data_IF_174823871863
#
_entry.id   IF_174823871863
#
_cell.length_a   1.000
_cell.length_b   1.000
_cell.length_c   1.000
_cell.angle_alpha   90.00
_cell.angle_beta   90.00
_cell.angle_gamma   90.00
#
_symmetry.space_group_name_H-M   'P 1'
#
loop_
_entity.id
_entity.type
_entity.pdbx_description
1 polymer ?
#
# COMPACT_ATOMS: atom_id res chain seq x y z
N UNK A 1 -0.07 3.30 27.50
CA UNK A 1 1.19 4.06 27.19
C UNK A 1 2.03 3.98 25.38
N UNK A 2 2.37 4.70 25.44
CA UNK A 2 2.66 5.20 23.69
C UNK A 2 4.44 5.94 24.16
N UNK A 3 5.45 4.61 23.47
CA UNK A 3 6.72 5.54 23.47
C UNK A 3 6.77 5.81 21.90
N UNK A 4 7.91 6.83 22.09
CA UNK A 4 8.28 7.40 20.92
C UNK A 4 9.95 7.36 21.36
N UNK A 5 10.61 7.17 20.44
CA UNK A 5 12.10 7.68 20.37
C UNK A 5 12.86 8.54 18.80
N UNK A 6 13.66 8.76 19.32
CA UNK A 6 14.64 9.13 17.70
C UNK A 6 16.32 9.19 18.11
N UNK A 7 15.90 7.80 18.90
CA UNK A 7 17.69 7.86 19.29
C UNK A 7 18.34 8.47 20.67
N UNK A 8 18.55 9.57 20.29
CA UNK A 8 19.10 10.47 21.54
C UNK A 8 17.69 10.96 22.85
N UNK A 9 16.77 10.67 22.49
CA UNK A 9 15.61 11.18 23.24
C UNK A 9 14.57 10.36 22.89
N UNK A 10 13.91 10.16 24.06
CA UNK A 10 12.62 8.95 24.46
C UNK A 10 11.07 9.78 24.89
N UNK A 11 10.11 10.08 24.50
CA UNK A 11 8.95 10.46 24.59
C UNK A 11 7.95 9.25 25.51
N UNK A 12 7.60 9.19 26.07
CA UNK A 12 6.34 8.28 26.80
C UNK A 12 4.70 9.09 27.18
N UNK A 13 3.84 8.93 26.57
CA UNK A 13 2.60 9.21 26.72
C UNK A 13 1.85 8.20 27.11
N UNK A 14 0.98 8.99 28.17
CA UNK A 14 -0.29 7.84 28.66
C UNK A 14 -1.34 8.55 29.24
N UNK A 15 -2.39 8.28 29.44
CA UNK A 15 -3.56 8.90 30.09
C UNK A 15 -4.13 8.15 31.04
N UNK A 16 -4.41 8.33 32.49
CA UNK A 16 -5.00 8.55 33.94
C UNK A 16 -5.64 9.47 34.00
N UNK A 17 -7.35 8.75 34.24
CA UNK A 17 -8.32 9.68 34.30
C UNK A 17 -8.44 10.40 33.32
N UNK A 18 -8.64 12.01 33.20
CA UNK A 18 -8.72 13.01 32.64
C UNK A 18 -7.32 13.94 32.25
N UNK A 19 -6.60 12.96 32.58
CA UNK A 19 -4.78 13.78 33.14
C UNK A 19 -4.25 12.36 32.10
N UNK A 20 -3.37 13.56 30.98
CA UNK A 20 -2.57 13.36 30.06
C UNK A 20 -1.11 13.70 30.46
N UNK A 21 -0.67 12.31 30.88
CA UNK A 21 0.91 12.33 31.17
C UNK A 21 2.48 11.94 30.00
N UNK A 22 2.89 13.12 30.55
CA UNK A 22 4.07 13.37 29.41
C UNK A 22 5.42 13.14 30.04
N UNK A 23 6.38 11.73 30.16
CA UNK A 23 7.65 11.93 30.52
C UNK A 23 8.34 12.15 29.29
N UNK A 24 9.41 12.67 29.27
CA UNK A 24 10.52 12.96 28.92
C UNK A 24 11.80 12.17 29.06
N UNK A 25 12.82 11.52 28.89
CA UNK A 25 13.83 11.18 29.04
C UNK A 25 14.88 10.98 27.98
N UNK A 26 15.73 12.14 27.89
CA UNK A 26 17.06 12.45 27.41
C UNK A 26 18.59 12.80 28.62
N UNK A 27 19.86 11.90 27.77
CA UNK A 27 20.94 11.76 28.28
C UNK A 27 21.13 12.07 30.44
N UNK A 28 19.94 10.55 30.46
CA UNK A 28 19.60 10.31 31.67
C UNK A 28 19.10 10.86 32.67
N UNK A 29 18.85 12.19 32.06
CA UNK A 29 17.23 13.47 32.83
C UNK A 29 15.72 12.90 32.32
N UNK A 30 15.27 13.31 33.57
CA UNK A 30 13.92 12.91 33.13
C UNK A 30 12.63 13.95 33.25
N UNK A 31 12.34 14.58 32.79
CA UNK A 31 11.06 15.17 32.59
C UNK A 31 9.77 14.89 32.38
N UNK A 32 8.81 15.53 33.67
CA UNK A 32 7.40 14.89 33.92
C UNK A 32 6.77 16.30 33.80
N UNK A 33 5.74 16.33 32.81
CA UNK A 33 4.43 16.77 32.75
C UNK A 33 3.27 16.71 32.23
N UNK A 34 2.32 16.87 33.64
CA UNK A 34 0.81 16.29 33.67
C UNK A 34 0.13 17.66 33.22
N UNK A 35 -1.39 17.27 32.63
CA UNK A 35 -2.01 18.43 31.93
C UNK A 35 -3.69 17.63 32.19
N UNK A 36 -4.12 18.07 32.86
CA UNK A 36 -5.99 17.57 33.35
C UNK A 36 -6.68 18.64 32.49
N UNK A 37 -7.75 17.68 31.86
CA UNK A 37 -8.32 18.07 30.88
C UNK A 37 -10.39 17.90 31.17
N UNK A 38 -11.27 18.77 30.68
CA UNK A 38 -12.60 18.71 31.33
C UNK A 38 -13.49 17.66 30.98
N UNK A 39 -12.93 16.79 29.45
CA UNK A 39 -13.66 15.15 29.51
C UNK A 39 -12.58 14.41 28.82
N UNK A 40 -13.06 13.37 28.46
CA UNK A 40 -12.44 12.61 27.97
C UNK A 40 -12.36 13.27 26.06
N UNK A 41 -13.40 13.86 25.41
CA UNK A 41 -13.03 13.88 24.17
C UNK A 41 -11.84 15.02 24.01
N UNK A 42 -11.75 16.00 25.13
CA UNK A 42 -10.62 16.78 24.97
C UNK A 42 -9.06 16.17 25.34
N UNK A 43 -9.24 15.08 26.48
CA UNK A 43 -8.13 14.28 26.43
C UNK A 43 -7.42 13.87 25.21
N UNK A 44 -8.25 13.61 24.64
CA UNK A 44 -7.94 12.36 22.98
C UNK A 44 -7.70 13.11 22.27
N UNK A 45 -8.28 14.17 22.05
CA UNK A 45 -7.52 15.35 21.08
C UNK A 45 -5.94 15.79 21.15
N UNK A 46 -5.87 16.16 22.79
CA UNK A 46 -4.69 16.34 23.07
C UNK A 46 -3.30 15.16 22.89
N UNK A 47 -3.91 13.96 23.27
CA UNK A 47 -3.47 12.64 23.28
C UNK A 47 -2.99 12.72 21.98
N UNK A 48 -3.63 12.53 20.86
CA UNK A 48 -3.43 12.51 19.57
C UNK A 48 -2.35 13.57 18.43
N UNK A 49 -3.20 14.69 19.08
CA UNK A 49 -2.01 15.77 18.94
C UNK A 49 -0.81 15.44 19.38
N UNK A 50 -0.38 15.40 20.62
CA UNK A 50 1.23 15.43 21.44
C UNK A 50 1.56 14.29 20.70
N UNK A 51 1.19 12.90 20.07
CA UNK A 51 1.87 12.15 19.27
C UNK A 51 2.10 12.62 17.75
N UNK A 52 1.23 13.37 17.42
CA UNK A 52 1.44 13.55 16.17
C UNK A 52 2.23 14.65 15.93
N UNK A 53 2.09 15.51 16.77
CA UNK A 53 3.55 16.70 17.04
C UNK A 53 4.68 15.61 17.18
N UNK A 54 4.73 14.62 17.84
CA UNK A 54 6.49 13.97 18.18
C UNK A 54 6.71 13.40 16.87
N UNK A 55 5.86 12.73 16.14
CA UNK A 55 5.73 11.88 14.83
C UNK A 55 6.65 12.97 13.98
N UNK A 56 6.15 14.31 13.72
CA UNK A 56 6.34 15.53 12.70
C UNK A 56 7.68 15.91 13.59
N UNK A 57 8.17 15.92 14.40
CA UNK A 57 9.81 16.36 14.98
C UNK A 57 10.88 14.87 14.59
N UNK A 58 10.53 14.04 14.24
CA UNK A 58 10.85 13.19 14.02
C UNK A 58 11.47 12.03 14.88
N UNK A 59 10.21 11.78 15.94
CA UNK A 59 10.46 10.74 16.79
C UNK A 59 9.54 9.75 15.93
N UNK A 60 10.30 8.76 16.20
CA UNK A 60 9.27 7.15 16.01
C UNK A 60 8.42 6.65 16.67
N UNK A 61 7.00 5.94 16.76
CA UNK A 61 6.27 5.27 17.58
C UNK A 61 7.12 3.54 17.58
N UNK A 62 6.91 3.10 18.68
CA UNK A 62 7.50 1.93 18.44
C UNK A 62 6.89 0.74 19.64
N UNK A 63 5.81 -0.11 18.76
CA UNK A 63 5.28 -1.11 20.19
C UNK A 63 5.86 -2.95 19.73
N UNK A 64 6.89 -3.00 20.16
CA UNK A 64 7.22 -4.42 19.89
C UNK A 64 6.66 -5.87 20.61
N UNK A 65 5.48 -5.33 21.15
CA UNK A 65 4.55 -6.32 22.10
C UNK A 65 3.26 -6.11 21.19
N UNK A 66 3.21 -5.09 20.26
CA UNK A 66 1.66 -5.09 19.42
C UNK A 66 1.06 -6.31 19.44
N UNK A 67 -0.63 -6.25 19.38
CA UNK A 67 -1.66 -7.12 19.35
C UNK A 67 -1.73 -6.49 18.04
N UNK A 68 -3.18 -7.86 17.12
CA UNK A 68 -2.87 -8.14 16.26
C UNK A 68 -4.25 -6.77 16.08
N UNK A 69 -3.91 -6.03 14.64
CA UNK A 69 -4.62 -4.48 14.54
C UNK A 69 -3.86 -3.78 14.94
N UNK A 70 -3.06 -3.81 15.84
CA UNK A 70 -2.08 -2.31 16.99
C UNK A 70 -0.94 -2.28 15.78
N UNK A 71 -0.62 -1.13 16.04
CA UNK A 71 0.84 -0.58 15.02
C UNK A 71 1.66 -1.12 15.98
N UNK A 72 2.84 -1.56 15.32
CA UNK A 72 4.00 -1.88 15.39
C UNK A 72 5.35 -0.56 15.65
N UNK A 73 4.88 0.32 14.48
CA UNK A 73 5.83 1.23 14.42
C UNK A 73 5.01 2.43 13.17
N UNK A 74 5.19 3.93 13.93
CA UNK A 74 4.51 4.91 12.92
C UNK A 74 5.93 5.79 13.08
N UNK A 75 5.96 6.29 12.00
CA UNK A 75 6.98 7.09 11.31
C UNK A 75 6.23 8.94 10.59
N UNK A 76 6.12 9.84 10.52
CA UNK A 76 6.14 10.65 9.75
C UNK A 76 7.44 11.18 8.91
N UNK A 77 6.40 10.91 7.56
CA UNK A 77 7.37 10.73 6.69
C UNK A 77 7.43 12.31 5.33
N UNK A 78 6.09 12.95 6.03
CA UNK A 78 5.60 13.87 5.24
C UNK A 78 4.77 14.03 3.84
N UNK A 79 3.89 15.28 3.59
CA UNK A 79 2.85 14.93 2.75
C UNK A 79 3.11 13.67 1.49
N UNK A 80 1.95 12.98 1.36
CA UNK A 80 1.77 12.61 0.01
C UNK A 80 1.11 13.77 -0.99
N UNK A 81 0.91 13.63 -2.17
CA UNK A 81 -0.25 14.05 -3.04
C UNK A 81 -1.46 12.61 -3.34
N UNK A 82 -2.73 13.89 -3.34
CA UNK A 82 -3.56 12.97 -3.44
C UNK A 82 -3.60 11.94 -3.89
N UNK A 83 -3.62 10.81 -4.00
CA UNK A 83 -3.47 9.69 -5.25
C UNK A 83 -2.02 9.06 -5.11
N UNK A 84 -0.80 9.60 -4.71
CA UNK A 84 -0.11 9.75 -5.20
C UNK A 84 1.07 9.11 -3.77
N UNK A 85 0.80 7.79 -3.34
CA UNK A 85 1.07 7.26 -1.79
C UNK A 85 2.25 5.97 -2.00
N UNK A 86 2.85 6.53 -3.24
CA UNK A 86 3.78 4.89 -3.83
C UNK A 86 5.20 4.65 -2.75
N UNK A 87 4.98 3.68 -2.22
CA UNK A 87 5.91 2.72 -1.53
C UNK A 87 6.59 1.69 -1.66
N UNK A 88 7.71 1.01 -1.49
CA UNK A 88 8.41 -0.25 -1.72
C UNK A 88 9.22 -0.59 -0.81
N UNK A 89 9.41 -2.23 0.07
CA UNK A 89 10.39 -2.71 0.24
C UNK A 89 11.25 -3.23 -0.61
N UNK A 90 12.42 -2.56 -0.45
CA UNK A 90 13.42 -3.16 -1.49
C UNK A 90 15.21 -3.15 -0.68
N UNK A 91 16.07 -4.42 -0.49
CA UNK A 91 17.35 -4.74 -0.10
C UNK A 91 17.28 -3.99 1.60
N UNK A 92 15.94 -4.75 1.93
CA UNK A 92 15.64 -4.90 3.67
C UNK A 92 15.75 -2.81 4.17
N UNK A 93 15.11 -2.49 2.84
CA UNK A 93 14.98 -0.80 3.40
C UNK A 93 13.57 -0.34 3.31
N UNK A 94 12.72 0.56 3.59
CA UNK A 94 11.62 0.74 2.69
C UNK A 94 12.23 2.15 2.01
N UNK A 95 11.19 2.15 0.93
CA UNK A 95 11.47 3.57 0.15
C UNK A 95 10.07 4.49 -0.31
N UNK A 96 9.80 5.43 0.45
CA UNK A 96 8.84 5.86 0.57
C UNK A 96 8.64 7.16 0.15
N UNK A 97 7.56 7.53 -0.84
CA UNK A 97 7.64 8.43 -1.76
C UNK A 97 6.67 9.89 -0.75
N UNK A 98 7.53 11.05 -0.69
CA UNK A 98 7.35 13.01 -0.35
C UNK A 98 7.39 13.71 -1.36
N UNK A 99 5.60 13.71 -1.11
CA UNK A 99 5.85 15.27 -2.22
C UNK A 99 6.51 16.21 -1.59
N UNK A 100 7.12 17.33 -2.51
CA UNK A 100 7.47 18.19 -1.87
C UNK A 100 6.42 19.55 -2.80
N UNK A 101 5.53 20.39 -1.64
CA UNK A 101 4.31 21.62 -1.92
C UNK A 101 5.62 23.01 -2.30
N UNK A 102 6.98 22.66 -2.57
CA UNK A 102 7.04 23.90 -2.97
C UNK A 102 7.40 23.81 -4.56
N UNK A 103 7.22 25.23 -4.84
CA UNK A 103 6.79 25.66 -6.48
C UNK A 103 7.70 25.34 -7.08
N UNK A 104 9.11 25.16 -6.75
CA UNK A 104 9.82 24.80 -7.70
C UNK A 104 10.96 23.78 -7.28
N UNK A 105 10.51 22.68 -6.48
CA UNK A 105 10.76 21.66 -5.76
C UNK A 105 10.82 20.19 -6.60
N UNK A 106 11.87 19.32 -6.28
CA UNK A 106 11.62 17.74 -7.34
C UNK A 106 10.72 17.41 -5.65
N UNK A 107 10.12 16.20 -5.86
CA UNK A 107 9.88 15.22 -4.79
C UNK A 107 10.91 14.36 -4.36
N UNK A 108 10.57 13.56 -3.61
CA UNK A 108 11.24 12.76 -3.09
C UNK A 108 11.40 11.44 -2.35
N UNK A 109 12.13 10.49 -2.18
CA UNK A 109 11.65 9.30 -1.59
C UNK A 109 12.42 9.37 -0.52
N UNK A 110 11.88 9.02 0.27
CA UNK A 110 12.70 9.13 2.13
C UNK A 110 13.23 7.09 1.84
N UNK A 111 14.19 6.96 2.25
CA UNK A 111 14.83 5.72 2.54
C UNK A 111 14.64 5.28 4.10
N UNK A 112 14.15 4.47 4.87
CA UNK A 112 13.88 3.84 6.04
C UNK A 112 14.63 2.20 6.14
N UNK A 113 15.16 2.24 7.04
CA UNK A 113 15.21 1.20 7.63
C UNK A 113 14.35 0.23 8.36
N UNK A 114 14.59 -0.88 8.58
CA UNK A 114 13.45 -1.60 9.18
C UNK A 114 12.63 -1.62 10.47
N UNK A 115 13.22 -0.40 11.25
CA UNK A 115 12.48 0.39 12.55
C UNK A 115 12.11 1.90 12.34
N UNK A 116 11.73 1.84 10.93
CA UNK A 116 11.43 3.42 10.16
C UNK A 116 12.07 4.31 10.77
N UNK A 117 13.85 4.27 10.54
CA UNK A 117 14.68 5.59 10.90
C UNK A 117 14.70 5.98 9.36
N UNK A 118 14.64 7.35 9.04
CA UNK A 118 15.42 7.67 8.07
C UNK A 118 16.79 7.89 7.82
N UNK A 119 17.35 6.99 6.90
CA UNK A 119 18.16 6.50 6.28
C UNK A 119 18.92 7.77 5.27
N UNK A 120 18.56 7.63 4.31
CA UNK A 120 18.10 8.85 3.48
C UNK A 120 17.10 9.68 2.85
N UNK A 121 17.15 10.93 2.58
CA UNK A 121 16.41 11.36 1.42
C UNK A 121 17.02 11.46 -0.30
N UNK A 122 16.14 11.16 -0.98
CA UNK A 122 16.81 10.96 -2.22
C UNK A 122 15.91 11.70 -3.54
N UNK A 123 16.56 12.71 -4.08
CA UNK A 123 15.41 13.18 -5.06
C UNK A 123 15.13 12.88 -6.28
N UNK A 124 14.04 12.79 -7.01
CA UNK A 124 13.22 12.00 -7.44
C UNK A 124 13.54 12.43 -9.18
N UNK A 125 13.66 12.01 -10.37
CA UNK A 125 13.87 12.61 -11.25
C UNK A 125 12.73 13.11 -12.13
N UNK A 126 11.86 12.78 -11.35
CA UNK A 126 9.98 13.54 -11.58
C UNK A 126 9.12 13.55 -10.21
N UNK A 127 8.42 14.44 -10.32
CA UNK A 127 7.00 14.37 -9.70
C UNK A 127 6.16 12.83 -9.88
N UNK A 128 5.27 13.20 -8.58
CA UNK A 128 4.24 11.93 -8.32
C UNK A 128 4.39 10.65 -8.51
N UNK A 129 4.87 9.83 -7.64
CA UNK A 129 5.22 8.71 -7.49
C UNK A 129 3.65 8.01 -6.73
N UNK A 130 2.72 7.31 -8.33
CA UNK A 130 1.75 6.54 -8.12
C UNK A 130 1.85 5.71 -7.52
N UNK A 131 2.92 4.72 -8.11
CA UNK A 131 2.89 3.42 -7.87
C UNK A 131 4.33 3.07 -7.38
N UNK A 132 4.99 1.85 -6.39
CA UNK A 132 6.70 1.59 -6.71
C UNK A 132 6.26 -0.18 -6.08
N UNK A 133 7.29 -0.85 -6.39
CA UNK A 133 7.29 -2.03 -6.72
C UNK A 133 8.39 -2.34 -6.67
N UNK A 134 9.24 -3.34 -5.61
CA UNK A 134 10.54 -3.97 -5.80
C UNK A 134 10.85 -5.27 -6.69
N UNK A 135 11.99 -5.40 -7.21
CA UNK A 135 11.92 -6.21 -8.06
C UNK A 135 13.22 -6.90 -7.28
N UNK A 136 13.79 -8.17 -8.07
CA UNK A 136 15.26 -8.19 -7.43
C UNK A 136 16.29 -7.88 -6.87
N UNK A 137 16.48 -6.91 -7.75
CA UNK A 137 17.38 -5.87 -8.52
C UNK A 137 17.21 -4.75 -8.41
N UNK A 138 16.27 -3.75 -8.80
CA UNK A 138 15.40 -2.55 -8.40
C UNK A 138 13.96 -2.81 -8.18
N UNK A 139 14.31 -1.23 -7.62
CA UNK A 139 12.47 -0.57 -7.80
C UNK A 139 12.29 0.11 -8.86
N UNK A 140 10.66 -0.22 -9.29
CA UNK A 140 10.25 -0.01 -10.63
C UNK A 140 9.48 1.14 -10.03
N UNK A 141 9.52 2.36 -10.71
CA UNK A 141 8.56 4.20 -10.03
C UNK A 141 7.93 4.12 -11.24
N UNK A 142 6.85 4.23 -10.79
CA UNK A 142 5.72 4.94 -11.67
C UNK A 142 5.80 6.30 -11.61
N UNK A 143 6.79 7.56 -11.74
CA UNK A 143 6.51 8.66 -11.62
C UNK A 143 6.00 9.91 -12.74
N UNK A 144 4.95 10.46 -12.26
CA UNK A 144 4.29 11.25 -13.39
C UNK A 144 4.02 10.31 -15.00
N UNK A 145 3.54 9.43 -14.82
CA UNK A 145 3.63 8.81 -16.50
C UNK A 145 4.69 7.91 -16.75
N UNK A 146 5.84 8.18 -16.31
CA UNK A 146 6.62 7.90 -16.83
C UNK A 146 7.03 6.35 -15.71
N UNK A 147 8.13 5.50 -16.38
CA UNK A 147 8.54 4.09 -15.51
C UNK A 147 9.96 4.61 -15.55
N UNK A 148 10.75 4.82 -14.28
CA UNK A 148 12.04 4.12 -13.98
C UNK A 148 12.39 3.27 -12.93
N UNK A 149 13.61 2.99 -13.54
CA UNK A 149 14.36 1.63 -12.05
C UNK A 149 15.27 2.55 -11.62
N UNK A 150 15.35 2.50 -10.13
CA UNK A 150 16.25 2.18 -9.57
C UNK A 150 16.96 1.88 -8.73
N UNK A 151 18.33 1.09 -8.92
CA UNK A 151 19.32 0.27 -8.87
C UNK A 151 19.46 0.29 -7.36
N UNK A 152 19.60 1.41 -5.91
CA UNK A 152 19.52 1.65 -4.58
C UNK A 152 20.45 2.89 -5.08
N UNK A 153 21.15 2.95 -6.20
CA UNK A 153 22.56 4.72 -6.54
C UNK A 153 21.60 5.13 -7.41
N UNK A 154 21.06 5.30 -8.55
CA UNK A 154 20.81 5.88 -9.33
C UNK A 154 19.38 5.22 -10.08
N UNK A 155 18.55 6.46 -10.48
CA UNK A 155 17.52 6.28 -11.71
C UNK A 155 18.23 6.08 -12.90
N UNK A 156 17.23 4.90 -13.89
CA UNK A 156 17.27 4.98 -14.76
C UNK A 156 15.92 5.45 -15.97
N UNK A 157 15.55 6.01 -16.75
CA UNK A 157 14.31 5.49 -17.57
C UNK A 157 14.21 3.89 -18.17
N UNK A 158 12.99 3.63 -17.81
CA UNK A 158 13.09 2.26 -17.97
C UNK A 158 12.12 2.18 -19.79
N UNK A 159 12.00 3.34 -20.38
CA UNK A 159 11.64 3.62 -21.52
C UNK A 159 10.81 4.90 -21.66
N UNK A 160 10.87 5.17 -23.03
CA UNK A 160 9.81 6.73 -23.17
C UNK A 160 8.91 6.31 -23.52
N UNK A 161 7.83 6.97 -22.94
CA UNK A 161 6.38 6.42 -23.05
C UNK A 161 5.16 7.11 -23.78
N UNK A 162 6.01 8.35 -24.12
CA UNK A 162 5.06 9.15 -25.27
C UNK A 162 5.14 8.61 -26.60
N UNK A 163 4.29 8.18 -26.88
CA UNK A 163 3.49 7.33 -27.77
C UNK A 163 3.21 5.47 -27.57
N UNK A 164 3.64 5.30 -26.63
CA UNK A 164 3.10 3.84 -26.30
C UNK A 164 2.13 3.26 -25.32
N UNK A 165 1.77 4.64 -24.37
CA UNK A 165 1.12 4.89 -23.13
C UNK A 165 0.26 5.94 -23.33
N UNK A 166 -0.91 6.18 -23.75
CA UNK A 166 -1.89 7.58 -23.70
C UNK A 166 -2.39 7.67 -22.47
N UNK A 167 -2.02 7.98 -21.46
CA UNK A 167 -2.94 8.69 -20.42
C UNK A 167 -3.52 7.97 -19.03
N UNK A 168 -3.09 6.68 -18.93
CA UNK A 168 -3.30 6.04 -17.46
C UNK A 168 -2.46 4.83 -17.60
N UNK A 169 -1.64 4.98 -16.60
CA UNK A 169 -0.76 3.88 -15.96
C UNK A 169 -1.18 2.74 -15.18
N UNK A 170 -1.56 1.79 -15.19
CA UNK A 170 -1.23 0.95 -13.89
C UNK A 170 0.05 -0.06 -13.89
N UNK A 171 0.99 -0.20 -12.99
CA UNK A 171 1.70 -1.28 -13.23
C UNK A 171 2.18 -2.24 -12.29
N UNK A 172 2.43 -3.28 -12.48
CA UNK A 172 2.38 -4.02 -11.47
C UNK A 172 3.97 -5.29 -11.73
N UNK A 173 4.40 -5.98 -10.79
CA UNK A 173 5.86 -6.82 -11.02
C UNK A 173 5.21 -8.21 -10.68
N UNK A 174 5.43 -8.97 -12.07
CA UNK A 174 5.78 -10.37 -11.95
C UNK A 174 7.11 -11.04 -10.70
N UNK A 175 6.45 -12.48 -10.31
CA UNK A 175 7.34 -12.71 -9.46
C UNK A 175 8.47 -13.34 -9.88
N UNK A 176 8.95 -13.15 -11.61
CA UNK A 176 10.16 -13.65 -11.70
C UNK A 176 10.78 -12.25 -12.62
N UNK A 177 10.49 -11.22 -11.83
CA UNK A 177 11.21 -10.20 -12.66
C UNK A 177 10.75 -9.08 -13.34
N UNK A 178 10.29 -9.54 -14.18
CA UNK A 178 8.98 -9.24 -15.79
C UNK A 178 8.32 -7.62 -14.76
N UNK A 179 8.60 -6.88 -16.16
CA UNK A 179 7.79 -5.76 -15.13
C UNK A 179 6.51 -5.51 -16.55
N UNK A 180 5.09 -5.32 -15.73
CA UNK A 180 4.22 -5.24 -17.03
C UNK A 180 3.62 -3.65 -16.44
N UNK A 181 3.24 -3.22 -17.49
CA UNK A 181 2.86 -1.82 -17.66
C UNK A 181 1.75 -2.16 -18.59
N UNK A 182 0.19 -1.00 -18.50
CA UNK A 182 -0.71 -1.16 -18.47
C UNK A 182 -1.06 0.49 -19.22
N UNK A 183 -1.85 0.70 -19.91
CA UNK A 183 -2.06 1.94 -20.86
C UNK A 183 -3.17 1.63 -21.37
N UNK A 184 -3.68 2.63 -22.03
CA UNK A 184 -5.17 2.81 -23.23
C UNK A 184 -4.26 1.62 -24.19
N UNK A 185 -3.28 1.80 -24.91
CA UNK A 185 -2.77 1.28 -26.21
C UNK A 185 -1.98 -0.41 -26.13
N UNK A 186 -2.37 -0.88 -24.78
CA UNK A 186 -2.12 -2.14 -24.54
C UNK A 186 -1.15 -2.53 -23.48
N UNK A 187 -1.19 -3.74 -22.84
CA UNK A 187 -0.09 -4.25 -22.28
C UNK A 187 1.04 -4.40 -22.65
N UNK A 188 2.42 -3.89 -21.91
CA UNK A 188 3.58 -4.14 -21.70
C UNK A 188 3.80 -4.94 -20.94
N UNK A 189 5.12 -6.19 -21.02
CA UNK A 189 5.98 -6.50 -20.44
C UNK A 189 7.10 -6.45 -20.90
N UNK A 190 8.22 -5.40 -19.96
CA UNK A 190 9.24 -5.28 -19.61
C UNK A 190 10.24 -6.21 -19.16
N UNK A 191 11.30 -6.61 -19.72
CA UNK A 191 12.13 -7.97 -18.59
C UNK A 191 13.07 -6.90 -17.87
N UNK A 192 14.02 -6.96 -16.99
CA UNK A 192 15.16 -5.99 -16.30
C UNK A 192 16.06 -5.79 -17.26
N UNK A 193 16.26 -6.36 -18.49
CA UNK A 193 16.91 -5.95 -19.69
C UNK A 193 16.56 -4.65 -20.42
N UNK A 194 15.40 -4.46 -19.77
CA UNK A 194 14.53 -2.95 -20.04
C UNK A 194 14.28 -3.51 -21.86
N UNK A 195 14.02 -4.82 -22.41
CA UNK A 195 13.56 -5.01 -23.64
C UNK A 195 12.29 -5.36 -23.30
N UNK A 196 11.39 -4.90 -24.47
CA UNK A 196 9.96 -5.75 -24.61
C UNK A 196 9.49 -6.54 -24.87
N UNK A 197 9.31 -7.60 -24.01
CA UNK A 197 9.13 -9.10 -24.32
C UNK A 197 6.87 -9.44 -24.62
N UNK A 198 6.60 -8.70 -24.45
CA UNK A 198 5.57 -9.13 -25.03
C UNK A 198 4.48 -7.43 -25.12
N UNK A 199 3.86 -7.72 -26.16
CA UNK A 199 2.60 -6.30 -26.08
C UNK A 199 1.28 -6.89 -26.45
N UNK A 200 0.17 -6.62 -25.96
CA UNK A 200 -1.44 -6.92 -26.34
C UNK A 200 -1.84 -5.27 -26.80
N UNK A 201 -2.96 -5.28 -27.70
CA UNK A 201 -3.64 -4.73 -28.16
C UNK A 201 -4.98 -4.38 -27.48
N UNK A 202 -4.74 -5.32 -26.55
CA UNK A 202 -6.02 -4.94 -25.19
C UNK A 202 -6.35 -3.13 -24.53
N UNK A 203 -6.86 -2.05 -24.31
CA UNK A 203 -6.51 -1.37 -23.50
C UNK A 203 -6.99 -1.74 -21.88
N UNK A 204 -5.95 -1.85 -20.98
CA UNK A 204 -6.43 -2.08 -19.67
C UNK A 204 -5.98 -1.20 -19.18
N UNK A 205 -7.00 -1.53 -17.86
CA UNK A 205 -7.43 0.05 -17.13
C UNK A 205 -6.74 -0.27 -15.51
N UNK A 206 -6.57 -1.79 -15.61
CA UNK A 206 -5.83 -1.95 -14.05
C UNK A 206 -5.44 -3.47 -14.49
N UNK A 207 -4.09 -3.76 -13.63
CA UNK A 207 -3.54 -4.87 -13.87
C UNK A 207 -3.05 -5.79 -12.31
N UNK A 208 -3.37 -6.84 -12.02
CA UNK A 208 -3.59 -7.49 -10.88
C UNK A 208 -2.15 -9.15 -11.13
N UNK A 209 -1.80 -9.30 -10.12
CA UNK A 209 -0.63 -10.41 -10.32
C UNK A 209 -1.55 -11.22 -8.96
N UNK A 210 -1.31 -12.69 -9.48
CA UNK A 210 -0.99 -13.91 -8.37
C UNK A 210 0.53 -14.57 -8.73
N UNK A 211 0.09 -16.09 -8.10
CA UNK A 211 1.33 -16.75 -8.40
C UNK A 211 1.91 -17.03 -9.49
N UNK A 212 0.92 -17.47 -10.35
CA UNK A 212 1.88 -18.01 -11.73
C UNK A 212 0.63 -17.24 -12.99
N UNK A 213 -0.25 -16.10 -12.36
CA UNK A 213 -1.22 -15.62 -13.81
C UNK A 213 -1.16 -14.80 -13.17
N UNK A 214 -1.14 -13.25 -14.44
CA UNK A 214 -1.60 -12.01 -14.31
C UNK A 214 -2.90 -11.83 -15.06
N UNK A 215 -3.43 -11.08 -14.64
CA UNK A 215 -4.93 -10.43 -15.00
C UNK A 215 -4.85 -8.82 -15.28
N UNK A 216 -5.22 -8.59 -16.70
CA UNK A 216 -5.29 -7.40 -16.81
C UNK A 216 -6.97 -7.23 -17.32
N UNK A 217 -7.90 -6.09 -16.79
CA UNK A 217 -9.31 -5.28 -16.94
C UNK A 217 -8.86 -4.19 -17.43
N UNK A 218 -9.77 -3.91 -18.50
CA UNK A 218 -10.16 -3.18 -19.40
C UNK A 218 -11.69 -3.27 -19.54
N UNK A 219 -11.99 -2.17 -21.01
CA UNK A 219 -12.78 -2.29 -21.85
C UNK A 219 -12.78 -3.02 -23.41
N UNK A 220 -13.66 -3.86 -23.48
CA UNK A 220 -13.66 -4.67 -25.21
C UNK A 220 -14.94 -4.48 -25.50
N UNK A 221 -15.02 -3.89 -26.43
CA UNK A 221 -16.45 -3.46 -27.31
C UNK A 221 -17.58 -3.22 -26.34
N UNK A 222 -17.32 -2.45 -25.44
CA UNK A 222 -18.20 -1.83 -24.33
C UNK A 222 -18.76 -3.00 -23.30
N UNK A 223 -17.49 -3.58 -23.27
CA UNK A 223 -17.95 -4.52 -21.88
C UNK A 223 -16.89 -4.88 -21.06
N UNK A 224 -16.88 -4.76 -19.80
CA UNK A 224 -15.33 -4.79 -18.93
C UNK A 224 -15.35 -6.45 -19.26
N UNK A 225 -14.02 -6.30 -19.50
CA UNK A 225 -13.12 -7.74 -18.92
C UNK A 225 -11.98 -7.64 -18.64
N UNK A 226 -11.79 -9.16 -17.75
CA UNK A 226 -10.49 -9.64 -17.14
C UNK A 226 -10.32 -10.52 -17.85
N UNK A 227 -8.59 -10.09 -18.53
CA UNK A 227 -8.10 -11.28 -19.52
C UNK A 227 -6.64 -12.05 -18.38
N UNK A 228 -6.52 -12.90 -18.42
CA UNK A 228 -5.53 -13.71 -17.68
C UNK A 228 -4.68 -14.25 -18.31
N UNK A 229 -3.51 -14.08 -18.05
CA UNK A 229 -2.09 -14.30 -18.87
C UNK A 229 -1.21 -15.17 -18.08
N UNK A 230 -0.63 -16.11 -18.66
CA UNK A 230 0.40 -16.98 -17.53
C UNK A 230 1.65 -16.18 -17.30
N UNK A 231 2.24 -16.02 -16.63
CA UNK A 231 3.53 -15.67 -16.10
C UNK A 231 4.35 -15.70 -16.90
N UNK A 232 5.10 -16.97 -17.27
CA UNK A 232 5.70 -17.83 -17.69
C UNK A 232 5.97 -17.17 -19.85
N UNK A 233 4.91 -17.24 -19.54
CA UNK A 233 4.81 -17.09 -21.50
C UNK A 233 4.06 -15.86 -21.27
N UNK A 234 3.08 -15.08 -21.27
CA UNK A 234 2.18 -14.18 -21.33
C UNK A 234 1.31 -14.66 -22.64
N UNK A 235 0.98 -15.72 -22.65
CA UNK A 235 0.38 -17.04 -23.41
C UNK A 235 -1.61 -16.44 -22.64
N UNK A 236 -2.60 -15.89 -23.52
CA UNK A 236 -3.93 -15.88 -22.86
C UNK A 236 -4.48 -17.45 -22.37
N UNK A 237 -4.76 -17.23 -21.08
CA UNK A 237 -5.25 -17.89 -20.54
C UNK A 237 -6.41 -18.39 -20.29
N UNK A 238 -7.33 -17.21 -20.41
CA UNK A 238 -8.98 -17.16 -20.60
C UNK A 238 -9.01 -15.44 -20.37
N UNK A 239 -10.44 -15.27 -20.93
CA UNK A 239 -11.55 -14.01 -20.51
C UNK A 239 -12.48 -14.22 -19.98
N UNK A 240 -12.89 -13.43 -18.90
CA UNK A 240 -13.70 -13.25 -18.02
C UNK A 240 -14.65 -11.84 -18.67
N UNK A 241 -15.92 -12.05 -18.90
CA UNK A 241 -16.62 -11.31 -18.70
C UNK A 241 -17.32 -10.65 -17.45
N UNK A 242 -16.37 -9.40 -16.88
CA UNK A 242 -16.83 -8.95 -15.60
C UNK A 242 -18.53 -8.12 -16.29
N UNK A 243 -19.47 -8.20 -15.35
CA UNK A 243 -20.66 -7.58 -15.72
C UNK A 243 -21.14 -7.13 -14.59
N UNK A 244 -19.77 -5.63 -14.30
CA UNK A 244 -20.04 -5.12 -13.19
C UNK A 244 -19.51 -3.55 -13.58
N UNK A 245 -20.46 -2.20 -13.45
CA UNK A 245 -20.86 -1.27 -13.95
C UNK A 245 -19.13 -0.41 -14.05
N UNK A 246 -19.26 0.79 -14.44
CA UNK A 246 -18.31 1.67 -14.71
C UNK A 246 -16.65 1.47 -14.25
N UNK A 247 -15.83 1.43 -14.39
CA UNK A 247 -14.16 1.54 -14.04
C UNK A 247 -13.93 2.25 -13.07
N UNK A 248 -13.72 3.24 -12.10
CA UNK A 248 -13.20 4.10 -11.78
C UNK A 248 -12.39 3.34 -10.44
N UNK A 249 -12.07 1.99 -10.27
CA UNK A 249 -11.33 2.04 -9.13
C UNK A 249 -10.19 0.75 -10.04
N UNK A 250 -9.18 0.87 -9.51
CA UNK A 250 -8.07 -0.03 -10.47
C UNK A 250 -7.60 -1.17 -9.76
N UNK A 251 -8.50 -1.73 -8.45
CA UNK A 251 -8.12 -2.43 -7.71
C UNK A 251 -8.60 -3.70 -8.31
N UNK A 252 -7.70 -5.21 -8.63
CA UNK A 252 -7.99 -5.96 -8.92
C UNK A 252 -6.89 -7.15 -8.88
N UNK A 253 -7.36 -8.61 -8.18
CA UNK A 253 -6.37 -9.34 -7.91
C UNK A 253 -6.19 -10.69 -8.29
N UNK A 254 -5.29 -11.61 -8.00
CA UNK A 254 -5.82 -13.09 -8.10
C UNK A 254 -5.69 -13.91 -6.56
N UNK A 255 -6.61 -14.38 -5.87
CA UNK A 255 -6.30 -15.15 -4.59
C UNK A 255 -6.56 -16.24 -4.74
N UNK A 256 -6.49 -17.04 -3.73
CA UNK A 256 -6.31 -18.83 -3.47
C UNK A 256 -5.71 -19.35 -4.34
N UNK A 257 -4.10 -19.18 -4.58
CA UNK A 257 -2.88 -19.86 -5.51
C UNK A 257 -3.96 -19.82 -6.88
N UNK A 258 -4.36 -18.20 -7.55
CA UNK A 258 -4.72 -17.92 -8.82
C UNK A 258 -5.70 -18.37 -8.76
N UNK A 259 -6.72 -19.17 -8.04
CA UNK A 259 -8.32 -19.91 -8.42
C UNK A 259 -9.19 -18.94 -8.44
N UNK A 260 -9.21 -18.09 -8.01
CA UNK A 260 -10.40 -16.92 -7.56
C UNK A 260 -9.66 -15.28 -7.64
N UNK A 261 -10.43 -14.90 -8.92
CA UNK A 261 -10.47 -13.43 -9.47
C UNK A 261 -11.10 -12.69 -8.72
N UNK A 262 -10.72 -11.32 -7.66
CA UNK A 262 -11.16 -10.44 -7.06
C UNK A 262 -11.39 -8.79 -7.90
N UNK A 263 -12.15 -8.51 -8.05
CA UNK A 263 -12.63 -7.16 -8.69
C UNK A 263 -13.22 -6.21 -7.95
N UNK A 264 -12.41 -5.07 -7.34
CA UNK A 264 -13.33 -3.95 -6.97
C UNK A 264 -14.14 -3.32 -8.37
N UNK A 265 -15.24 -2.94 -8.57
CA UNK A 265 -16.27 -2.32 -9.36
C UNK A 265 -15.69 -0.41 -9.21
N UNK A 266 -15.30 -0.12 -8.39
CA UNK A 266 -14.99 1.87 -8.10
C UNK A 266 -16.12 1.84 -7.71
N UNK A 267 -17.48 1.46 -7.18
CA UNK A 267 -18.21 1.88 -6.04
C UNK A 267 -18.29 1.29 -4.87
N UNK A 268 -16.82 0.72 -5.02
CA UNK A 268 -16.74 0.13 -3.50
C UNK A 268 -17.14 -0.98 -3.09
N UNK A 269 -17.87 -1.84 -4.15
CA UNK A 269 -17.92 -3.17 -3.94
C UNK A 269 -16.87 -4.05 -4.62
N UNK A 270 -16.86 -5.84 -4.23
CA UNK A 270 -16.19 -5.99 -4.33
C UNK A 270 -17.10 -7.58 -5.41
N UNK A 271 -16.38 -8.41 -6.15
CA UNK A 271 -17.14 -9.48 -7.28
C UNK A 271 -15.79 -10.41 -7.44
N UNK A 272 -16.13 -11.33 -7.47
CA UNK A 272 -15.61 -12.92 -7.34
C UNK A 272 -15.79 -13.90 -8.40
N UNK A 273 -14.64 -14.34 -8.99
CA UNK A 273 -14.80 -15.22 -9.94
C UNK A 273 -14.33 -16.22 -10.06
N UNK A 274 -14.73 -17.52 -10.41
CA UNK A 274 -13.68 -18.18 -10.26
C UNK A 274 -13.09 -18.62 -11.71
N UNK A 275 -11.80 -19.14 -11.63
CA UNK A 275 -10.79 -18.60 -13.16
C UNK A 275 -11.32 -19.87 -14.27
N UNK A 276 -11.77 -21.12 -13.28
CA UNK A 276 -11.28 -22.07 -14.33
C UNK A 276 -12.77 -22.25 -14.58
N UNK A 277 -14.35 -22.21 -14.33
CA UNK A 277 -15.23 -22.23 -14.77
C UNK A 277 -15.22 -21.02 -15.30
N UNK A 278 -15.09 -19.71 -14.86
CA UNK A 278 -15.57 -18.20 -15.21
C UNK A 278 -17.07 -17.74 -14.85
N UNK A 279 -17.20 -18.58 -13.82
CA UNK A 279 -18.68 -18.08 -13.29
C UNK A 279 -18.24 -17.10 -11.87
N UNK A 280 -19.30 -16.43 -12.05
CA UNK A 280 -19.29 -15.32 -10.85
C UNK A 280 -19.44 -16.12 -9.46
N UNK A 281 -18.84 -15.89 -8.46
CA UNK A 281 -19.31 -16.59 -6.94
C UNK A 281 -19.91 -15.77 -6.01
N UNK A 282 -20.68 -16.20 -5.66
CA UNK A 282 -21.28 -15.41 -4.27
C UNK A 282 -20.50 -14.46 -3.37
N UNK A 283 -20.43 -13.32 -3.21
CA UNK A 283 -20.03 -12.64 -2.18
C UNK A 283 -20.09 -13.00 -0.95
N UNK A 284 -19.06 -13.61 0.09
CA UNK A 284 -19.00 -14.24 1.14
C UNK A 284 -19.77 -13.26 2.35
N UNK A 285 -20.44 -13.52 2.92
CA UNK A 285 -21.70 -12.57 3.63
C UNK A 285 -20.68 -11.82 4.98
N UNK A 286 -19.82 -12.48 5.10
CA UNK A 286 -18.61 -11.86 6.35
C UNK A 286 -18.18 -10.29 5.63
N UNK A 287 -18.00 -10.54 4.45
CA UNK A 287 -17.60 -9.28 3.44
C UNK A 287 -17.90 -8.44 3.48
N UNK A 288 -17.73 -7.05 4.11
CA UNK A 288 -18.33 -5.37 3.84
C UNK A 288 -18.58 -5.34 2.67
N UNK A 289 -19.82 -4.52 2.56
CA UNK A 289 -20.30 -4.09 1.13
C UNK A 289 -19.30 -3.18 0.38
N UNK A 290 -18.95 -2.45 1.32
CA UNK A 290 -18.39 -1.03 0.66
C UNK A 290 -16.93 -1.11 1.00
N UNK A 291 -15.74 -1.07 0.31
CA UNK A 291 -14.24 -1.73 -0.06
C UNK A 291 -13.83 -0.75 -0.72
N UNK A 292 -12.71 0.29 -0.24
CA UNK A 292 -11.95 1.37 -1.54
C UNK A 292 -11.20 0.53 -1.68
N UNK A 293 -10.37 -0.44 -1.16
CA UNK A 293 -9.13 -1.24 -1.63
C UNK A 293 -8.81 -2.67 -0.73
N UNK A 294 -8.76 -3.71 -1.15
CA UNK A 294 -8.15 -4.97 -0.45
C UNK A 294 -6.66 -5.27 -0.80
N UNK A 295 -6.16 -6.18 0.33
CA UNK A 295 -4.64 -6.27 0.21
C UNK A 295 -5.07 -8.01 0.42
N UNK A 296 -4.50 -9.09 0.06
CA UNK A 296 -4.44 -10.51 0.24
C UNK A 296 -2.73 -10.94 0.07
N UNK A 297 -2.11 -11.61 1.57
CA UNK A 297 -1.59 -12.89 1.13
C UNK A 297 -1.62 -14.01 1.02
N UNK A 298 -1.34 -15.39 1.43
CA UNK A 298 -2.05 -16.88 1.41
C UNK A 298 -2.59 -17.42 2.49
N UNK A 299 -3.04 -16.16 3.06
CA UNK A 299 -3.56 -16.71 4.57
C UNK A 299 -4.98 -15.85 4.61
N UNK A 300 -4.67 -13.97 4.56
CA UNK A 300 -5.13 -13.35 5.14
C UNK A 300 -6.14 -12.41 3.68
N UNK A 301 -7.10 -12.05 3.54
CA UNK A 301 -7.55 -11.01 2.72
C UNK A 301 -8.41 -9.92 3.58
N UNK A 302 -7.50 -8.99 3.37
CA UNK A 302 -7.42 -7.30 4.12
C UNK A 302 -8.69 -6.48 3.39
N UNK A 303 -9.63 -6.20 3.79
CA UNK A 303 -10.31 -4.64 3.20
C UNK A 303 -9.94 -3.48 4.22
N UNK A 304 -10.29 -2.34 3.22
CA UNK A 304 -9.78 -1.08 3.48
C UNK A 304 -10.97 -0.38 3.51
N UNK A 305 -11.50 0.71 4.37
CA UNK A 305 -12.76 2.00 3.67
C UNK A 305 -12.52 3.01 4.78
N UNK A 306 -12.17 4.27 4.41
CA UNK A 306 -12.29 5.25 5.06
C UNK A 306 -11.64 5.23 6.51
N UNK A 307 -10.13 4.38 6.21
CA UNK A 307 -9.47 4.48 7.51
C UNK A 307 -9.87 3.48 8.49
N UNK A 308 -11.02 2.56 8.13
CA UNK A 308 -10.74 1.10 8.54
C UNK A 308 -10.80 -0.50 8.17
N UNK A 309 -10.09 -0.80 8.82
CA UNK A 309 -9.45 -2.20 8.29
C UNK A 309 -10.35 -3.11 8.77
N UNK A 310 -10.83 -4.20 7.98
CA UNK A 310 -10.94 -5.90 8.48
C UNK A 310 -10.53 -6.89 7.82
N UNK A 311 -9.98 -7.77 8.31
CA UNK A 311 -9.04 -8.85 8.26
C UNK A 311 -9.79 -10.21 8.21
N UNK A 312 -9.83 -10.80 7.26
CA UNK A 312 -10.47 -12.06 7.11
C UNK A 312 -9.45 -13.49 6.68
N UNK A 313 -9.65 -14.63 7.39
CA UNK A 313 -9.13 -15.50 7.00
C UNK A 313 -9.29 -15.92 5.33
N UNK A 314 -8.12 -15.88 4.54
CA UNK A 314 -8.57 -16.32 3.42
C UNK A 314 -9.25 -17.98 2.68
N UNK A 315 -8.91 -19.09 3.61
CA UNK A 315 -9.74 -20.06 3.56
C UNK A 315 -11.16 -19.83 3.49
N UNK A 316 -11.69 -19.51 4.48
CA UNK A 316 -13.12 -19.20 4.70
C UNK A 316 -13.90 -17.90 4.57
N UNK A 317 -13.24 -17.01 4.29
CA UNK A 317 -13.91 -15.45 4.64
C UNK A 317 -14.17 -15.60 6.37
N UNK A 318 -13.89 -15.96 7.31
CA UNK A 318 -14.18 -15.75 8.18
C UNK A 318 -13.53 -14.56 8.99
N UNK A 319 -14.12 -13.13 10.02
CA UNK A 319 -13.63 -12.20 10.39
C UNK A 319 -12.36 -12.95 11.37
N UNK A 320 -11.49 -12.30 11.00
CA UNK A 320 -10.24 -12.22 12.29
C UNK A 320 -9.92 -10.95 12.80
N UNK A 321 -10.04 -10.27 12.58
CA UNK A 321 -10.56 -8.30 13.35
C UNK A 321 -10.89 -7.81 12.41
N UNK A 322 -11.08 -6.60 13.35
CA UNK A 322 -11.23 -5.57 12.87
C UNK A 322 -10.21 -4.15 13.76
N UNK A 323 -9.86 -3.29 12.82
CA UNK A 323 -8.97 -2.30 13.68
C UNK A 323 -9.10 -1.07 12.93
N UNK A 324 -8.71 0.22 13.14
CA UNK A 324 -8.64 1.70 12.38
C UNK A 324 -6.91 1.99 12.24
N UNK A 325 -7.12 2.76 11.71
CA UNK A 325 -5.72 3.06 10.38
C UNK A 325 -5.66 4.41 11.19
N UNK A 326 -4.25 4.24 12.69
CA UNK A 326 -4.19 5.53 12.66
C UNK A 326 -3.99 6.62 12.02
N UNK A 327 -3.75 7.62 11.97
CA UNK A 327 -3.14 9.29 11.11
C UNK A 327 -3.59 9.41 9.57
N UNK A 328 -4.93 8.57 9.22
CA UNK A 328 -5.19 8.57 8.11
C UNK A 328 -6.71 9.60 7.91
N UNK A 329 -6.80 10.50 7.20
CA UNK A 329 -8.00 11.56 6.52
C UNK A 329 -8.53 10.61 5.99
N UNK A 330 -8.36 10.33 5.38
CA UNK A 330 -9.24 10.05 3.64
C UNK A 330 -8.55 8.18 2.90
N UNK A 331 -7.33 8.76 2.54
CA UNK A 331 -6.92 7.47 1.50
C UNK A 331 -5.23 7.17 2.31
N UNK A 332 -5.23 5.59 2.01
CA UNK A 332 -4.05 4.80 1.84
C UNK A 332 -3.89 4.29 1.02
N UNK A 333 -2.38 4.03 0.30
CA UNK A 333 -1.84 2.88 0.05
C UNK A 333 -1.83 1.40 1.45
N UNK A 334 -1.83 0.50 0.33
CA UNK A 334 -1.66 -0.68 1.59
C UNK A 334 -1.47 -1.86 0.73
N UNK A 335 -0.26 -2.93 1.98
CA UNK A 335 0.11 -3.87 1.36
C UNK A 335 0.44 -4.66 2.68
N UNK A 336 0.00 -5.83 2.31
CA UNK A 336 0.64 -7.09 3.22
C UNK A 336 2.13 -8.07 2.72
N UNK A 337 2.79 -7.61 3.69
CA UNK A 337 3.87 -8.89 3.79
C UNK A 337 4.34 -9.62 4.64
N UNK A 338 3.74 -11.12 5.08
CA UNK A 338 3.90 -11.95 5.81
C UNK A 338 2.60 -11.61 6.72
N UNK A 339 2.97 -11.03 8.46
CA UNK A 339 1.98 -11.21 9.82
C UNK A 339 1.82 -9.33 9.46
N UNK A 340 2.62 -8.73 8.56
CA UNK A 340 2.52 -7.04 8.65
C UNK A 340 1.53 -6.93 7.69
N UNK A 341 0.99 -5.77 8.42
CA UNK A 341 0.10 -4.43 7.41
C UNK A 341 1.28 -3.18 6.81
N UNK A 342 1.49 -3.02 5.91
CA UNK A 342 2.19 -1.43 5.68
C UNK A 342 1.33 -0.58 5.15
N UNK A 343 1.04 0.43 5.87
CA UNK A 343 0.32 1.69 5.40
C UNK A 343 0.73 3.24 5.13
N UNK A 344 0.67 3.64 3.98
CA UNK A 344 1.05 4.77 3.57
C UNK A 344 -0.12 5.85 3.53
N UNK A 345 -0.04 6.67 4.71
CA UNK A 345 -1.24 7.57 4.82
C UNK A 345 -1.42 9.06 3.70
N UNK A 346 -2.29 9.51 3.78
CA UNK A 346 -2.33 10.86 2.98
C UNK A 346 -1.99 11.80 3.51
N UNK A 347 -2.00 11.70 4.97
CA UNK A 347 -2.07 12.60 6.22
C UNK A 347 0.04 12.38 6.18
N UNK A 348 0.44 11.59 5.57
CA UNK A 348 2.05 11.77 5.79
C UNK A 348 2.32 10.58 6.50
N UNK A 349 2.15 9.80 7.55
CA UNK A 349 2.68 8.95 8.13
C UNK A 349 2.46 7.48 7.11
N UNK A 350 3.62 6.95 7.68
CA UNK A 350 4.27 5.32 7.32
C UNK A 350 4.20 4.47 8.34
N UNK A 351 3.18 3.04 8.37
CA UNK A 351 3.10 3.03 9.54
C UNK A 351 3.39 1.21 9.08
N UNK A 352 3.35 0.19 10.20
CA UNK A 352 3.18 -1.05 9.81
C UNK A 352 2.64 -1.54 11.12
N UNK A 353 1.43 -2.05 10.56
CA UNK A 353 0.57 -2.67 11.75
C UNK A 353 1.09 -4.37 11.90
N UNK A 354 0.83 -5.02 12.97
CA UNK A 354 0.64 -6.32 12.98
C UNK A 354 -0.60 -6.81 12.85
N UNK A 355 -0.79 -8.51 12.16
CA UNK A 355 -1.74 -8.80 11.42
C UNK A 355 -1.45 -10.62 12.33
N UNK A 356 -0.17 -10.59 13.50
CA UNK A 356 -0.16 -11.66 14.42
C UNK A 356 -1.41 -11.99 15.12
N UNK A 357 -2.02 -13.40 14.89
CA UNK A 357 -2.51 -13.61 16.22
C UNK A 357 -2.42 -14.24 17.18
N UNK A 358 -2.77 -13.80 18.76
CA UNK A 358 -2.46 -14.40 19.48
C UNK A 358 -2.31 -15.27 20.04
N UNK A 359 -0.94 -16.04 19.96
CA UNK A 359 -0.69 -17.57 20.16
C UNK A 359 -0.92 -18.33 18.72
N UNK A 360 -1.22 -18.43 17.45
CA UNK A 360 -0.82 -18.82 16.53
C UNK A 360 0.49 -18.56 16.14
N UNK A 361 1.70 -19.35 16.12
CA UNK A 361 2.66 -19.50 15.14
C UNK A 361 1.93 -20.13 13.55
N UNK A 362 1.87 -19.68 12.99
CA UNK A 362 1.81 -19.52 11.35
C UNK A 362 3.37 -20.61 11.04
#
# INVERSE_FOLDING_TARGET
MKKFTNGEKEILLQTQGLSLISKTLQNGKERLSSKEFVNHDALQKAFVKKQVDALKKGFIYENKKAKFGEALAHAYIGGGYSGALGFAEFEDKFYVYKCNFDEHGCDYLIVLDGELRTLAQIELPKILAWKMTATKKALVLDLDHEFFLFDGEKFSRLFETWGITGGGFSSALSGNDEILACGTDGILAFGSDKKLKFKTDFSAKAIGFGNKICVARGDEGGKNVARLYHLKDFAELCRIECDVGYIHSLNVGLIKNDAILVVNNGFDELYFWDVASKKRLSVPKSLPRSVMRFAANDQIFLTYFYGGFKAFSLEDFRLLGEFECEHCVKTAAIEISSERLYVRTDYGFFSIYSLAENGIKI
#
